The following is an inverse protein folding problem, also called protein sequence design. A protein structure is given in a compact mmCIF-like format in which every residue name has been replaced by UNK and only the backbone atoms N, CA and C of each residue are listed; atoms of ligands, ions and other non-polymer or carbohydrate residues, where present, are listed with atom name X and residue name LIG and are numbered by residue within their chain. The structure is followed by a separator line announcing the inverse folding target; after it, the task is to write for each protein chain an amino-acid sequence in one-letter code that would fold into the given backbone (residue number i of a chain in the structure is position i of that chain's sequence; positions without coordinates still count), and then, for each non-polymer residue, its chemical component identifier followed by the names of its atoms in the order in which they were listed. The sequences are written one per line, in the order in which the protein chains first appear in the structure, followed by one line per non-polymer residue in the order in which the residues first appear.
data_IF_824703883014
#
_entry.id   IF_824703883014
#
_cell.length_a   1.000
_cell.length_b   1.000
_cell.length_c   1.000
_cell.angle_alpha   90.00
_cell.angle_beta   90.00
_cell.angle_gamma   90.00
#
_symmetry.space_group_name_H-M   'P 1'
#
loop_
_entity.id
_entity.type
_entity.pdbx_description
1 polymer ?
#
# COMPACT_ATOMS: atom_id res chain seq x y z
N UNK A 1 3.78 -28.84 -12.06
CA UNK A 1 2.62 -28.01 -12.91
C UNK A 1 1.56 -28.43 -11.66
N UNK A 2 0.77 -27.56 -11.73
CA UNK A 2 -0.06 -27.75 -10.77
C UNK A 2 -1.42 -26.64 -12.05
N UNK A 3 -2.80 -26.85 -11.72
CA UNK A 3 -3.73 -25.60 -12.39
C UNK A 3 -3.94 -24.49 -11.08
N UNK A 4 -4.08 -23.50 -11.40
CA UNK A 4 -3.82 -22.43 -10.45
C UNK A 4 -5.21 -21.11 -10.65
N UNK A 5 -5.89 -20.67 -10.02
CA UNK A 5 -6.69 -19.94 -10.26
C UNK A 5 -6.47 -18.66 -9.71
N UNK A 6 -6.03 -17.63 -10.13
CA UNK A 6 -6.35 -16.20 -9.55
C UNK A 6 -6.83 -15.43 -9.58
N UNK A 7 -7.85 -15.17 -8.28
CA UNK A 7 -9.20 -14.08 -8.14
C UNK A 7 -9.06 -12.81 -8.37
N UNK A 8 -8.59 -11.92 -9.58
CA UNK A 8 -8.95 -10.64 -9.45
C UNK A 8 -7.21 -9.97 -10.34
N UNK A 9 -7.74 -9.35 -11.13
CA UNK A 9 -6.60 -9.09 -12.01
C UNK A 9 -5.89 -7.43 -11.66
N UNK A 10 -6.00 -7.26 -10.43
CA UNK A 10 -5.17 -6.02 -9.84
C UNK A 10 -3.31 -6.43 -9.50
N UNK A 11 -2.97 -5.50 -9.01
CA UNK A 11 -1.46 -5.53 -8.91
C UNK A 11 -1.16 -7.19 -7.99
N UNK A 12 -1.53 -7.01 -7.20
CA UNK A 12 -1.46 -8.14 -6.78
C UNK A 12 -1.63 -9.77 -6.73
N UNK A 13 -3.04 -9.61 -7.99
CA UNK A 13 -3.30 -10.80 -8.60
C UNK A 13 -2.48 -11.00 -9.79
N UNK A 14 -1.80 -9.94 -10.39
CA UNK A 14 -1.11 -9.67 -11.86
C UNK A 14 0.75 -10.19 -11.08
N UNK A 15 0.79 -9.87 -9.99
CA UNK A 15 2.48 -10.04 -9.70
C UNK A 15 1.79 -11.97 -9.42
N UNK A 16 0.98 -12.44 -8.41
CA UNK A 16 1.23 -13.84 -8.24
C UNK A 16 0.70 -14.48 -9.87
N UNK A 17 0.37 -14.28 -10.70
CA UNK A 17 0.13 -14.37 -11.49
C UNK A 17 1.15 -14.96 -12.44
N UNK A 18 1.89 -14.02 -12.81
CA UNK A 18 3.56 -13.92 -13.46
C UNK A 18 4.39 -15.48 -12.62
N UNK A 19 4.43 -14.71 -11.21
CA UNK A 19 4.97 -15.52 -10.61
C UNK A 19 5.04 -17.00 -10.69
N UNK A 20 3.41 -17.45 -10.74
CA UNK A 20 3.17 -18.66 -10.31
C UNK A 20 3.52 -19.16 -12.11
N UNK A 21 3.26 -18.51 -13.08
CA UNK A 21 3.35 -19.16 -14.42
C UNK A 21 5.10 -19.13 -14.70
N UNK A 22 5.78 -18.21 -14.56
CA UNK A 22 7.28 -18.60 -14.11
C UNK A 22 7.55 -19.66 -13.55
N UNK A 23 6.94 -20.33 -12.19
CA UNK A 23 7.55 -21.15 -11.95
C UNK A 23 6.70 -22.35 -12.69
N UNK A 24 6.13 -22.53 -13.68
CA UNK A 24 5.61 -23.49 -14.94
C UNK A 24 4.52 -24.12 -14.49
N UNK A 25 3.21 -23.36 -13.79
CA UNK A 25 1.62 -23.69 -13.37
C UNK A 25 1.27 -23.35 -14.73
N UNK A 26 0.02 -23.58 -14.97
CA UNK A 26 -1.11 -23.47 -15.53
C UNK A 26 -1.58 -22.41 -14.76
N UNK A 27 -1.37 -20.88 -15.32
CA UNK A 27 -2.63 -19.81 -14.11
C UNK A 27 -3.72 -19.72 -15.28
N UNK A 28 -4.53 -19.22 -14.55
CA UNK A 28 -6.04 -18.48 -14.71
C UNK A 28 -6.17 -17.50 -14.38
N UNK A 29 -6.53 -16.00 -14.71
CA UNK A 29 -6.72 -14.73 -14.52
C UNK A 29 -8.26 -14.80 -14.40
N UNK A 30 -8.92 -14.82 -13.39
CA UNK A 30 -10.59 -13.99 -13.49
C UNK A 30 -10.63 -12.08 -12.92
N UNK A 31 -11.26 -11.69 -13.89
CA UNK A 31 -11.47 -10.27 -13.84
C UNK A 31 -12.72 -10.22 -13.83
N UNK A 32 -13.24 -9.41 -12.74
CA UNK A 32 -14.91 -8.98 -12.88
C UNK A 32 -14.80 -7.38 -14.25
N UNK A 33 -14.16 -6.98 -13.78
CA UNK A 33 -13.92 -5.83 -14.68
C UNK A 33 -13.55 -6.26 -16.35
N UNK A 34 -14.51 -6.07 -17.51
CA UNK A 34 -14.48 -5.77 -18.35
C UNK A 34 -13.79 -5.47 -19.53
N UNK A 35 -13.58 -4.37 -18.99
CA UNK A 35 -12.32 -3.18 -19.67
C UNK A 35 -11.09 -4.31 -20.21
N UNK A 36 -10.38 -4.40 -21.31
CA UNK A 36 -9.33 -4.51 -22.41
C UNK A 36 -8.05 -4.44 -21.58
N UNK A 37 -7.22 -4.63 -21.47
CA UNK A 37 -5.66 -3.68 -21.49
C UNK A 37 -5.43 -2.73 -22.47
N UNK A 38 -5.34 -1.64 -21.72
CA UNK A 38 -4.74 -0.69 -22.72
C UNK A 38 -3.29 -0.69 -23.07
N UNK A 39 -3.35 -0.37 -24.50
CA UNK A 39 -1.87 -0.58 -25.22
C UNK A 39 -0.34 0.07 -24.43
N UNK A 40 -1.04 1.36 -23.94
CA UNK A 40 0.13 2.09 -23.03
C UNK A 40 -0.37 2.42 -21.64
N UNK A 41 0.79 3.12 -20.65
CA UNK A 41 0.26 3.80 -19.30
C UNK A 41 -0.06 4.78 -19.76
N UNK A 42 0.31 5.47 -20.53
CA UNK A 42 -0.51 6.72 -20.78
C UNK A 42 -2.35 6.66 -21.23
N UNK A 43 -2.88 5.66 -22.06
CA UNK A 43 -3.73 5.37 -22.46
C UNK A 43 -4.53 4.70 -21.64
N UNK A 44 -3.83 3.98 -20.44
CA UNK A 44 -4.70 3.77 -18.74
C UNK A 44 -5.00 4.76 -18.16
N UNK A 45 -3.94 5.64 -17.95
CA UNK A 45 -4.57 6.76 -17.16
C UNK A 45 -5.54 7.31 -17.59
N UNK A 46 -5.56 7.89 -19.38
CA UNK A 46 -6.64 8.55 -19.84
C UNK A 46 -8.07 8.13 -19.62
N UNK A 47 -7.91 6.54 -20.12
CA UNK A 47 -9.20 5.87 -20.32
C UNK A 47 -9.56 4.40 -19.98
N UNK A 48 -8.56 3.83 -19.20
CA UNK A 48 -8.90 2.66 -18.57
C UNK A 48 -9.74 2.64 -17.29
N UNK A 49 -10.79 2.32 -16.86
CA UNK A 49 -11.43 2.23 -15.78
C UNK A 49 -11.32 0.83 -14.82
N UNK A 50 -11.14 0.85 -13.80
CA UNK A 50 -11.45 -0.15 -12.67
C UNK A 50 -12.51 -0.14 -11.45
N UNK A 51 -13.83 -0.21 -12.10
CA UNK A 51 -14.91 -0.24 -11.39
C UNK A 51 -14.26 -0.80 -9.76
N UNK A 52 -13.78 -2.33 -9.60
CA UNK A 52 -13.26 -2.83 -8.77
C UNK A 52 -11.74 -2.17 -7.95
N UNK A 53 -11.81 -0.92 -8.26
CA UNK A 53 -10.84 -0.39 -7.58
C UNK A 53 -10.58 1.31 -6.96
N UNK A 54 -11.26 1.14 -6.17
CA UNK A 54 -12.05 2.72 -5.65
C UNK A 54 -11.28 3.78 -5.61
N UNK A 55 -9.84 3.63 -5.49
CA UNK A 55 -8.83 4.32 -5.25
C UNK A 55 -7.71 4.36 -6.52
N UNK A 56 -8.37 3.67 -7.79
CA UNK A 56 -7.45 3.42 -9.22
C UNK A 56 -7.16 4.62 -9.59
N UNK A 57 -7.44 6.20 -9.65
CA UNK A 57 -6.75 7.22 -9.57
C UNK A 57 -6.41 7.78 -8.13
N UNK A 58 -6.32 7.45 -7.21
CA UNK A 58 -5.85 8.17 -6.12
C UNK A 58 -4.26 8.07 -6.14
N UNK A 59 -3.31 8.64 -5.00
CA UNK A 59 -2.11 8.75 -4.98
C UNK A 59 -1.51 7.29 -4.60
N UNK A 60 -0.68 6.94 -5.43
CA UNK A 60 0.17 5.48 -4.92
C UNK A 60 1.76 5.45 -4.69
N UNK A 61 2.24 5.00 -4.70
CA UNK A 61 3.94 5.03 -4.57
C UNK A 61 4.50 3.58 -4.11
N UNK A 62 5.06 3.57 -4.68
CA UNK A 62 5.85 1.68 -4.79
C UNK A 62 7.19 2.35 -3.98
N UNK A 63 7.58 1.49 -2.70
CA UNK A 63 8.30 1.98 -1.78
C UNK A 63 9.44 1.35 -1.96
N UNK A 64 10.84 1.47 -1.83
CA UNK A 64 11.69 1.08 -2.09
C UNK A 64 11.66 -0.73 -2.01
N UNK A 65 11.30 -1.23 -0.77
CA UNK A 65 10.89 -2.62 -0.49
C UNK A 65 10.80 -3.35 -1.58
N UNK A 66 9.15 -2.45 -2.45
CA UNK A 66 8.61 -3.14 -3.72
C UNK A 66 9.43 -2.84 -4.86
N UNK A 67 10.21 -2.22 -5.09
CA UNK A 67 11.64 -1.94 -5.85
C UNK A 67 12.04 -3.13 -5.65
N UNK A 68 12.83 -3.15 -4.87
CA UNK A 68 13.64 -4.65 -4.72
C UNK A 68 12.98 -5.98 -4.96
N UNK A 69 11.53 -6.11 -4.83
CA UNK A 69 10.56 -6.99 -5.00
C UNK A 69 10.64 -7.27 -6.73
N UNK A 70 10.90 -5.80 -7.09
CA UNK A 70 10.14 -5.88 -9.05
C UNK A 70 11.66 -6.13 -9.10
N UNK A 71 13.14 -5.84 -9.15
CA UNK A 71 14.14 -6.19 -9.38
C UNK A 71 14.38 -7.83 -9.27
N UNK A 72 14.15 -8.56 -7.96
CA UNK A 72 14.41 -9.64 -7.71
C UNK A 72 13.65 -10.74 -8.43
N UNK A 73 12.38 -10.39 -8.62
CA UNK A 73 11.11 -11.50 -8.73
C UNK A 73 10.44 -10.94 -10.16
N UNK A 74 10.39 -10.39 -10.07
CA UNK A 74 9.58 -9.91 -11.22
C UNK A 74 10.54 -8.23 -12.43
N UNK A 75 11.62 -8.99 -12.97
CA UNK A 75 12.35 -7.84 -13.77
C UNK A 75 11.88 -7.12 -14.98
N UNK A 76 11.17 -8.17 -15.47
CA UNK A 76 10.43 -8.23 -16.86
C UNK A 76 9.44 -6.66 -16.61
N UNK A 77 8.54 -6.62 -15.09
CA UNK A 77 7.42 -5.77 -14.77
C UNK A 77 8.65 -4.38 -14.28
N UNK A 78 9.57 -4.75 -13.90
CA UNK A 78 10.26 -3.28 -13.55
C UNK A 78 10.69 -2.79 -15.00
N UNK A 79 11.10 -3.23 -15.99
CA UNK A 79 11.66 -2.81 -17.19
C UNK A 79 10.20 -2.33 -18.17
N UNK A 80 9.29 -3.07 -17.96
CA UNK A 80 7.59 -2.27 -18.60
C UNK A 80 7.61 -1.21 -18.22
N UNK A 81 7.84 -1.34 -16.73
CA UNK A 81 7.27 0.53 -15.99
C UNK A 81 8.02 1.37 -16.34
N UNK A 82 9.66 0.93 -16.33
CA UNK A 82 10.53 1.97 -16.88
C UNK A 82 10.08 2.35 -17.92
N UNK A 83 10.09 1.19 -19.06
CA UNK A 83 9.43 2.29 -20.55
C UNK A 83 8.34 2.63 -20.50
N UNK A 84 7.04 2.96 -19.77
CA UNK A 84 6.39 3.57 -19.89
C UNK A 84 6.60 4.50 -18.78
N UNK A 85 7.55 5.23 -18.48
CA UNK A 85 8.03 6.41 -18.14
C UNK A 85 7.70 6.29 -16.85
N UNK A 86 8.05 5.24 -15.97
CA UNK A 86 7.96 5.03 -14.62
C UNK A 86 9.24 6.21 -13.70
N UNK A 87 9.06 6.67 -12.68
CA UNK A 87 10.23 7.87 -12.41
C UNK A 87 11.07 6.97 -11.06
N UNK A 88 11.83 6.69 -11.49
CA UNK A 88 13.15 6.48 -10.18
C UNK A 88 13.16 7.38 -9.61
N UNK A 89 13.31 7.92 -8.09
CA UNK A 89 13.20 8.68 -7.34
C UNK A 89 14.18 8.33 -5.79
N UNK A 90 14.88 8.90 -5.33
CA UNK A 90 15.96 8.81 -4.62
C UNK A 90 15.39 9.46 -3.14
N UNK A 91 15.22 8.51 -2.29
CA UNK A 91 14.35 9.48 -0.73
C UNK A 91 15.52 10.01 0.05
N UNK A 92 16.97 9.30 -0.14
CA UNK A 92 18.04 10.11 0.60
C UNK A 92 17.93 11.42 0.24
N UNK A 93 17.53 12.44 -0.93
CA UNK A 93 17.92 13.33 -1.51
C UNK A 93 16.62 14.07 -2.50
N UNK A 94 16.20 15.30 -1.65
CA UNK A 94 17.02 15.85 -0.45
C UNK A 94 16.98 15.30 0.91
N UNK A 95 17.84 15.46 1.23
CA UNK A 95 18.31 14.79 3.06
C UNK A 95 17.16 16.27 4.36
N UNK A 96 16.92 15.95 5.14
CA UNK A 96 16.21 16.60 5.68
C UNK A 96 17.37 18.50 6.19
N UNK A 97 16.82 19.46 5.97
CA UNK A 97 17.54 20.58 5.93
C UNK A 97 18.27 20.70 7.47
N UNK A 98 18.54 20.05 8.28
CA UNK A 98 19.04 19.92 9.38
C UNK A 98 20.79 19.33 9.16
N UNK A 99 20.23 18.50 8.39
CA UNK A 99 21.59 16.98 8.11
C UNK A 99 22.38 18.08 7.10
N UNK A 100 23.12 18.64 7.86
CA UNK A 100 25.04 19.61 7.14
C UNK A 100 25.38 18.71 5.74
N UNK A 101 25.46 17.27 6.01
CA UNK A 101 25.81 16.21 5.17
C UNK A 101 25.65 14.90 5.45
N UNK A 102 25.02 14.45 4.25
CA UNK A 102 24.29 13.20 3.62
C UNK A 102 25.42 12.07 3.10
N UNK A 103 26.74 12.39 3.51
CA UNK A 103 27.65 11.57 2.72
C UNK A 103 27.02 10.29 2.48
N UNK A 104 27.30 9.86 1.25
CA UNK A 104 26.55 8.50 0.54
C UNK A 104 27.90 7.10 0.93
N UNK A 105 26.58 6.34 1.71
CA UNK A 105 27.34 4.90 2.59
C UNK A 105 26.75 4.07 1.20
N UNK A 106 27.49 2.30 1.35
CA UNK A 106 27.39 1.20 0.32
C UNK A 106 26.23 1.22 1.19
N UNK A 107 25.51 0.73 -0.37
CA UNK A 107 23.60 0.05 0.52
C UNK A 107 22.90 0.65 0.17
N UNK A 108 23.36 2.52 0.22
CA UNK A 108 21.84 3.37 0.21
C UNK A 108 21.37 3.28 -1.34
N UNK A 109 21.47 2.69 -1.90
CA UNK A 109 20.88 2.14 -3.52
C UNK A 109 19.77 1.55 -3.06
N UNK A 110 19.23 1.10 -1.95
CA UNK A 110 18.23 0.34 -1.27
C UNK A 110 16.96 1.59 -1.20
N UNK A 111 17.35 2.93 -0.82
CA UNK A 111 16.45 3.40 -0.67
C UNK A 111 15.74 4.48 -1.94
N UNK A 112 16.25 3.93 -3.17
CA UNK A 112 15.67 4.00 -4.54
C UNK A 112 14.71 3.62 -4.37
N UNK A 113 13.37 4.15 -5.09
CA UNK A 113 12.02 3.60 -5.81
C UNK A 113 11.83 3.78 -7.00
N UNK A 114 10.92 2.99 -7.87
CA UNK A 114 10.53 2.95 -9.12
C UNK A 114 9.21 3.29 -9.17
N UNK A 115 8.35 4.39 -9.53
CA UNK A 115 6.77 4.60 -8.80
C UNK A 115 6.28 5.41 -10.32
N UNK A 116 4.98 5.33 -10.32
CA UNK A 116 4.02 5.80 -10.76
C UNK A 116 2.46 6.16 -10.52
N UNK A 117 2.07 6.84 -11.24
CA UNK A 117 0.40 6.47 -11.44
C UNK A 117 -0.60 5.35 -11.11
N UNK A 118 -1.05 4.78 -10.44
CA UNK A 118 -1.82 3.44 -10.51
C UNK A 118 -2.02 3.01 -11.93
N UNK A 119 -2.45 3.42 -13.01
CA UNK A 119 -3.19 3.16 -13.97
C UNK A 119 -1.88 2.75 -14.52
N UNK A 120 -0.77 3.56 -14.82
CA UNK A 120 0.30 3.28 -15.57
C UNK A 120 1.17 1.94 -14.86
N UNK A 121 1.16 1.67 -13.91
CA UNK A 121 1.30 0.77 -12.65
C UNK A 121 1.09 -0.54 -12.93
N UNK A 122 -0.31 -0.40 -12.94
CA UNK A 122 -1.27 -1.53 -12.94
C UNK A 122 -1.00 -2.15 -14.91
N UNK A 123 -1.05 -1.13 -15.48
CA UNK A 123 -0.60 -1.96 -17.18
C UNK A 123 0.32 -2.14 -17.10
N UNK A 124 1.43 -1.58 -16.95
CA UNK A 124 3.00 -2.72 -16.67
C UNK A 124 2.96 -3.94 -16.12
N UNK A 125 2.26 -4.25 -15.17
CA UNK A 125 2.09 -5.71 -14.73
C UNK A 125 1.06 -6.19 -15.38
N UNK A 126 -0.19 -5.74 -16.14
CA UNK A 126 -0.47 -6.41 -17.04
C UNK A 126 -0.11 -7.02 -18.41
N UNK A 127 0.43 -5.39 -18.81
CA UNK A 127 1.60 -5.94 -19.82
C UNK A 127 2.17 -7.58 -20.20
N UNK A 128 2.65 -7.63 -18.71
CA UNK A 128 3.78 -8.95 -18.63
C UNK A 128 2.66 -10.05 -18.44
N UNK A 129 1.91 -10.12 -17.54
CA UNK A 129 0.78 -10.93 -16.37
C UNK A 129 0.38 -11.81 -17.88
N UNK A 130 -0.15 -11.01 -19.16
CA UNK A 130 -1.10 -11.19 -19.77
C UNK A 130 0.02 -12.06 -21.19
N UNK A 131 1.29 -12.21 -21.07
CA UNK A 131 2.09 -13.29 -21.52
C UNK A 131 2.47 -14.29 -21.22
N UNK A 132 2.04 -14.91 -20.22
CA UNK A 132 2.27 -16.02 -19.37
C UNK A 132 1.26 -16.31 -18.59
N UNK A 133 0.17 -16.02 -18.54
CA UNK A 133 -1.44 -16.27 -17.95
C UNK A 133 -2.55 -15.85 -18.86
N UNK A 134 -3.68 -17.06 -18.67
CA UNK A 134 -4.49 -16.61 -19.10
C UNK A 134 -5.42 -16.03 -18.23
N UNK A 135 -5.66 -14.63 -18.86
CA UNK A 135 -6.49 -13.57 -18.21
C UNK A 135 -7.78 -13.17 -18.78
N UNK A 136 -9.01 -14.11 -18.09
CA UNK A 136 -10.42 -13.72 -18.34
C UNK A 136 -11.21 -12.81 -18.38
N UNK A 137 -11.36 -11.48 -18.62
CA UNK A 137 -12.10 -10.48 -18.62
C UNK A 137 -13.48 -10.88 -18.12
N UNK A 138 -14.55 -10.11 -17.31
CA UNK A 138 -15.59 -9.67 -17.22
C UNK A 138 -16.34 -10.94 -16.90
N UNK A 139 -15.40 -11.94 -16.10
CA UNK A 139 -15.70 -13.04 -15.09
C UNK A 139 -16.10 -12.49 -13.85
N UNK A 140 -17.34 -13.14 -13.79
CA UNK A 140 -17.87 -13.13 -11.96
C UNK A 140 -17.27 -14.53 -11.25
N UNK A 141 -16.87 -14.73 -10.05
CA UNK A 141 -16.88 -16.00 -9.15
C UNK A 141 -18.15 -15.91 -8.64
N UNK A 142 -18.97 -16.81 -8.70
CA UNK A 142 -19.78 -17.12 -7.87
C UNK A 142 -19.99 -17.52 -6.09
N UNK A 143 -19.07 -19.18 -6.53
CA UNK A 143 -19.01 -19.64 -5.39
C UNK A 143 -17.46 -20.64 -5.71
N UNK A 144 -17.50 -20.99 -4.41
CA UNK A 144 -16.27 -22.11 -4.25
C UNK A 144 -16.66 -23.28 -4.95
N UNK A 145 -15.47 -24.32 -5.56
CA UNK A 145 -15.64 -25.70 -5.66
C UNK A 145 -15.21 -26.55 -4.21
N UNK A 146 -15.95 -27.67 -4.14
CA UNK A 146 -15.51 -28.18 -3.05
C UNK A 146 -14.99 -30.17 -3.39
N UNK A 147 -13.99 -30.59 -2.86
CA UNK A 147 -13.80 -32.24 -3.41
C UNK A 147 -13.20 -32.59 -2.07
N UNK A 148 -12.61 -33.83 -1.56
CA UNK A 148 -12.22 -34.51 -0.90
C UNK A 148 -11.51 -33.78 0.57
N UNK A 149 -11.19 -33.95 1.40
CA UNK A 149 -10.82 -33.03 2.77
C UNK A 149 -10.02 -34.14 3.37
N UNK A 150 -8.48 -34.03 3.49
CA UNK A 150 -7.84 -34.85 4.43
C UNK A 150 -7.95 -34.25 5.89
N UNK A 151 -8.47 -33.46 6.15
CA UNK A 151 -8.82 -32.79 7.53
C UNK A 151 -10.31 -32.81 8.02
N UNK A 152 -11.01 -33.76 8.74
CA UNK A 152 -12.15 -33.99 8.93
C UNK A 152 -12.63 -32.64 9.29
N UNK A 153 -13.97 -32.02 8.97
CA UNK A 153 -14.66 -30.64 9.23
C UNK A 153 -13.81 -29.78 8.72
N UNK A 154 -12.75 -29.47 7.84
CA UNK A 154 -11.95 -28.64 6.84
C UNK A 154 -12.60 -28.86 5.52
N UNK A 155 -13.39 -27.96 4.79
CA UNK A 155 -13.62 -28.25 3.63
C UNK A 155 -12.29 -27.90 2.33
N UNK A 156 -12.29 -29.05 1.42
CA UNK A 156 -10.99 -28.38 0.52
C UNK A 156 -11.53 -27.61 -0.67
N UNK A 157 -11.17 -26.63 -1.45
CA UNK A 157 -11.10 -25.85 -2.50
C UNK A 157 -10.94 -26.34 -3.75
N UNK A 158 -11.12 -27.12 -4.25
CA UNK A 158 -10.63 -27.82 -5.71
C UNK A 158 -11.20 -26.63 -7.21
N UNK A 159 -11.50 -25.33 -6.76
CA UNK A 159 -11.77 -24.76 -8.16
C UNK A 159 -12.74 -23.26 -7.80
N UNK A 160 -13.37 -22.91 -8.93
CA UNK A 160 -14.41 -21.87 -8.78
C UNK A 160 -15.90 -22.11 -9.97
N UNK A 161 -16.82 -21.66 -9.27
CA UNK A 161 -17.99 -21.66 -10.37
C UNK A 161 -18.41 -19.97 -10.31
N UNK A 162 -18.40 -19.97 -12.04
CA UNK A 162 -18.57 -18.49 -12.43
C UNK A 162 -20.18 -18.08 -12.35
N UNK A 163 -20.76 -16.62 -11.98
CA UNK A 163 -22.07 -16.54 -12.24
C UNK A 163 -22.99 -16.96 -13.67
N UNK A 164 -21.80 -17.53 -14.39
CA UNK A 164 -22.92 -17.60 -15.84
C UNK A 164 -23.14 -19.67 -15.51
N UNK A 165 -22.09 -20.00 -14.25
CA UNK A 165 -22.78 -21.42 -14.32
C UNK A 165 -21.31 -22.25 -14.53
N UNK A 166 -20.16 -21.57 -15.17
CA UNK A 166 -18.65 -22.45 -15.93
C UNK A 166 -18.43 -22.67 -13.77
N UNK A 167 -17.86 -24.15 -14.43
CA UNK A 167 -16.83 -24.80 -13.50
C UNK A 167 -15.58 -24.77 -14.09
N UNK A 168 -15.05 -24.41 -12.88
CA UNK A 168 -13.06 -24.21 -13.82
C UNK A 168 -12.51 -24.86 -12.31
N UNK A 169 -11.72 -25.79 -12.51
CA UNK A 169 -11.09 -26.52 -11.60
C UNK A 169 -9.93 -25.99 -11.06
N UNK A 170 -9.34 -26.09 -10.03
CA UNK A 170 -8.13 -25.86 -9.62
C UNK A 170 -7.32 -26.84 -8.17
N UNK A 171 -6.42 -26.64 -8.32
CA UNK A 171 -5.25 -27.72 -7.58
C UNK A 171 -5.52 -26.59 -5.93
N UNK A 172 -5.25 -24.93 -6.42
CA UNK A 172 -4.95 -23.11 -5.67
C UNK A 172 -5.90 -22.65 -6.34
N UNK A 173 -6.56 -21.94 -5.58
CA UNK A 173 -7.35 -20.58 -5.78
C UNK A 173 -6.24 -19.58 -5.25
N UNK A 174 -6.31 -18.31 -5.62
CA UNK A 174 -5.23 -17.66 -4.76
C UNK A 174 -6.38 -16.33 -5.37
N UNK A 175 -7.03 -15.68 -3.69
CA UNK A 175 -8.21 -14.76 -3.69
C UNK A 175 -7.09 -13.19 -3.82
N UNK A 176 -6.79 -12.95 -4.91
CA UNK A 176 -6.30 -11.25 -4.81
C UNK A 176 -7.56 -10.23 -5.44
N UNK A 177 -8.47 -10.26 -4.59
CA UNK A 177 -10.05 -9.57 -5.10
C UNK A 177 -9.64 -8.29 -4.24
N UNK A 178 -9.04 -7.68 -3.42
CA UNK A 178 -8.45 -7.02 -2.33
C UNK A 178 -9.64 -6.79 -1.56
N UNK A 179 -9.71 -5.54 -0.89
CA UNK A 179 -10.45 -5.33 -0.18
C UNK A 179 -12.35 -5.59 0.02
N UNK A 180 -12.62 -5.43 -1.11
CA UNK A 180 -13.64 -6.21 -1.72
C UNK A 180 -13.85 -7.75 -1.92
N UNK A 181 -13.18 -8.62 -1.41
CA UNK A 181 -13.05 -9.57 -1.50
C UNK A 181 -14.40 -10.24 -0.78
N UNK A 182 -14.62 -11.28 -1.88
CA UNK A 182 -16.23 -11.85 -1.29
C UNK A 182 -16.00 -13.18 -0.62
N UNK A 183 -14.97 -13.89 -0.11
CA UNK A 183 -13.47 -14.78 0.23
C UNK A 183 -14.67 -15.29 1.66
N UNK A 184 -14.61 -14.35 2.68
CA UNK A 184 -15.57 -14.57 3.71
C UNK A 184 -16.94 -15.81 3.34
N UNK A 185 -17.60 -14.88 2.87
CA UNK A 185 -19.00 -15.42 2.22
C UNK A 185 -19.18 -16.91 1.49
N UNK A 186 -18.37 -17.08 0.22
CA UNK A 186 -17.61 -18.16 0.04
C UNK A 186 -17.44 -19.31 0.54
N UNK A 187 -16.39 -18.97 1.83
CA UNK A 187 -16.59 -20.47 2.57
C UNK A 187 -17.08 -20.53 3.86
N UNK A 188 -18.07 -19.73 3.91
CA UNK A 188 -19.34 -19.70 4.99
C UNK A 188 -20.26 -20.50 4.06
N UNK A 189 -20.26 -20.22 2.86
CA UNK A 189 -21.53 -21.01 1.75
C UNK A 189 -20.74 -22.63 1.37
N UNK A 190 -19.71 -22.86 1.60
CA UNK A 190 -19.17 -24.21 1.73
C UNK A 190 -18.83 -24.95 3.22
N UNK A 191 -19.32 -24.72 3.97
CA UNK A 191 -19.49 -24.64 5.53
C UNK A 191 -18.10 -24.61 6.06
N UNK A 192 -17.70 -24.00 6.23
CA UNK A 192 -16.31 -23.50 6.76
C UNK A 192 -16.85 -22.70 7.71
N UNK A 193 -15.26 -23.61 8.97
CA UNK A 193 -15.32 -22.67 10.38
C UNK A 193 -15.42 -21.10 10.28
N UNK A 194 -15.78 -20.79 10.97
CA UNK A 194 -15.46 -18.96 11.05
C UNK A 194 -14.15 -18.39 10.67
N UNK A 195 -13.62 -17.39 9.92
CA UNK A 195 -12.51 -16.70 10.13
C UNK A 195 -12.40 -15.84 10.98
N UNK A 196 -10.82 -15.33 11.61
CA UNK A 196 -10.97 -14.39 12.68
C UNK A 196 -10.99 -12.65 10.95
N UNK A 197 -11.80 -11.64 11.83
CA UNK A 197 -11.90 -10.94 11.35
C UNK A 197 -11.52 -9.32 12.27
N UNK A 198 -10.32 -8.78 12.05
CA UNK A 198 -11.02 -7.64 12.87
C UNK A 198 -11.41 -6.64 11.82
N UNK A 199 -11.94 -5.67 12.01
CA UNK A 199 -11.75 -4.36 11.47
C UNK A 199 -11.91 -2.86 12.08
N UNK A 200 -11.79 -1.97 11.78
CA UNK A 200 -12.00 -0.84 12.16
C UNK A 200 -11.91 0.52 10.85
N UNK A 201 -12.86 1.46 11.38
CA UNK A 201 -12.50 2.36 10.46
C UNK A 201 -11.74 3.51 10.73
N UNK A 202 -10.82 3.96 9.13
CA UNK A 202 -10.04 4.54 9.33
C UNK A 202 -10.44 6.00 9.26
N UNK A 203 -10.23 7.01 10.13
CA UNK A 203 -10.29 8.12 10.45
C UNK A 203 -10.05 8.90 9.77
N UNK A 204 -9.46 9.16 8.61
CA UNK A 204 -9.60 10.14 7.00
C UNK A 204 -10.10 10.09 5.76
N UNK A 205 -9.73 11.37 5.41
CA UNK A 205 -10.30 11.95 4.00
C UNK A 205 -9.19 12.34 3.30
N UNK A 206 -8.93 11.48 2.34
CA UNK A 206 -7.80 12.40 1.38
C UNK A 206 -8.66 13.50 -0.11
N UNK A 207 -7.82 14.49 -0.45
CA UNK A 207 -8.30 15.56 -1.21
C UNK A 207 -6.62 15.50 -2.25
N UNK A 208 -6.71 14.54 -3.50
CA UNK A 208 -5.89 14.65 -4.43
C UNK A 208 -5.74 15.39 -5.68
N UNK A 209 -5.11 16.30 -5.87
CA UNK A 209 -4.67 16.45 -7.42
C UNK A 209 -3.51 16.30 -8.10
N UNK A 210 -3.44 15.89 -9.40
CA UNK A 210 -2.49 15.75 -10.02
C UNK A 210 -2.19 16.70 -11.25
N UNK A 211 -0.31 17.37 -10.79
CA UNK A 211 -0.03 18.28 -11.95
C UNK A 211 0.84 17.37 -12.92
N UNK A 212 0.96 18.50 -14.20
CA UNK A 212 2.38 18.07 -15.00
C UNK A 212 3.18 19.06 -15.61
N UNK A 213 4.42 18.74 -15.55
CA UNK A 213 5.02 19.86 -16.18
C UNK A 213 6.03 19.66 -17.07
N UNK A 214 6.45 20.18 -18.20
CA UNK A 214 7.62 19.85 -18.98
C UNK A 214 9.23 19.34 -18.48
N UNK A 215 8.84 20.70 -17.62
CA UNK A 215 10.33 19.93 -16.81
C UNK A 215 10.43 18.79 -15.65
N UNK A 216 9.48 18.41 -15.56
CA UNK A 216 9.23 17.48 -14.73
C UNK A 216 8.71 18.27 -13.15
N UNK A 217 8.32 16.65 -12.41
CA UNK A 217 8.18 16.88 -11.00
C UNK A 217 9.18 17.99 -10.02
N UNK A 218 8.75 19.22 -9.00
CA UNK A 218 9.37 20.12 -8.43
C UNK A 218 10.11 19.43 -7.68
N UNK A 219 11.48 19.60 -7.11
CA UNK A 219 12.14 19.30 -5.71
C UNK A 219 11.44 19.60 -4.70
N UNK A 220 11.16 18.52 -4.13
CA UNK A 220 10.45 18.67 -2.44
C UNK A 220 11.63 19.61 -1.66
N UNK A 221 10.90 20.62 -1.06
CA UNK A 221 11.31 21.29 0.36
C UNK A 221 11.40 20.85 1.65
N UNK A 222 10.15 19.69 1.68
CA UNK A 222 10.31 19.04 2.75
C UNK A 222 10.05 17.25 2.67
N UNK A 223 9.54 16.97 3.35
CA UNK A 223 9.82 15.32 3.09
C UNK A 223 8.19 15.58 2.41
N UNK A 224 8.12 13.89 1.57
CA UNK A 224 7.24 13.51 0.93
C UNK A 224 6.15 13.44 2.05
N UNK A 225 5.78 13.32 3.13
CA UNK A 225 4.99 13.64 3.88
C UNK A 225 4.93 14.29 5.13
N UNK A 226 4.21 15.53 5.06
CA UNK A 226 4.53 16.55 6.22
C UNK A 226 3.04 17.02 7.31
N UNK A 227 2.95 16.38 8.50
CA UNK A 227 2.17 16.82 9.15
C UNK A 227 2.11 18.12 9.50
N UNK A 228 0.77 19.08 9.18
CA UNK A 228 1.17 20.32 8.81
C UNK A 228 0.11 21.14 9.66
N UNK A 229 -0.39 21.00 11.24
CA UNK A 229 -1.59 20.98 12.29
C UNK A 229 -2.15 20.26 12.26
N UNK A 230 -3.72 20.12 12.30
CA UNK A 230 -4.50 19.14 11.66
C UNK A 230 -4.96 18.56 10.55
N UNK A 231 -4.04 19.25 9.47
CA UNK A 231 -3.76 18.25 8.17
C UNK A 231 -2.86 17.99 8.10
N UNK A 232 -3.02 16.74 7.01
CA UNK A 232 -1.04 16.51 6.43
C UNK A 232 -1.27 16.86 4.93
N UNK A 233 0.02 17.06 4.45
CA UNK A 233 0.12 17.09 2.86
C UNK A 233 1.07 16.10 2.20
N UNK A 234 0.75 15.75 1.34
CA UNK A 234 1.76 14.48 0.73
C UNK A 234 2.10 14.65 -0.84
N UNK A 235 3.26 14.91 -1.03
CA UNK A 235 3.61 14.99 -2.04
C UNK A 235 4.08 13.67 -3.26
N UNK A 236 3.88 13.35 -3.95
CA UNK A 236 4.19 12.13 -4.68
C UNK A 236 4.75 12.69 -6.05
N UNK A 237 5.76 12.44 -6.58
CA UNK A 237 6.08 12.70 -8.21
C UNK A 237 5.91 11.32 -8.44
N UNK A 238 5.62 10.90 -10.28
CA UNK A 238 5.11 10.30 -10.51
C UNK A 238 6.00 10.05 -11.88
N UNK A 239 5.39 9.14 -12.65
CA UNK A 239 5.60 8.65 -14.20
C UNK A 239 5.53 9.76 -14.84
N UNK A 240 6.07 10.32 -16.66
CA UNK A 240 6.03 11.22 -17.66
C UNK A 240 5.76 12.83 -17.00
N UNK A 241 6.88 13.24 -15.92
CA UNK A 241 6.35 14.41 -15.55
C UNK A 241 5.27 14.79 -14.80
N UNK A 242 4.65 13.73 -14.04
CA UNK A 242 3.74 13.88 -13.18
C UNK A 242 3.71 14.20 -11.59
N UNK A 243 3.32 14.28 -11.20
CA UNK A 243 3.00 14.58 -9.86
C UNK A 243 1.77 14.78 -8.87
N UNK A 244 1.44 14.41 -7.80
CA UNK A 244 0.09 14.77 -6.95
C UNK A 244 0.82 15.30 -5.57
N UNK A 245 -0.42 16.00 -5.81
CA UNK A 245 0.00 16.50 -4.07
C UNK A 245 -1.51 16.28 -3.26
N UNK A 246 -1.22 15.36 -2.21
CA UNK A 246 -2.73 15.03 -1.21
C UNK A 246 -2.83 15.68 -0.06
N UNK A 247 -4.19 16.44 0.15
CA UNK A 247 -4.09 16.62 1.65
C UNK A 247 -5.06 15.72 2.06
N UNK A 248 -4.91 15.28 3.72
CA UNK A 248 -5.62 14.48 4.05
C UNK A 248 -5.58 15.04 5.60
N UNK A 249 -6.91 14.79 6.29
CA UNK A 249 -7.45 15.32 7.27
C UNK A 249 -8.55 14.25 8.07
N UNK A 250 -8.95 14.58 9.55
CA UNK A 250 -9.49 13.76 9.87
C UNK A 250 -11.15 13.75 9.78
N UNK A 251 -11.80 12.33 9.52
CA UNK A 251 -12.97 12.41 8.88
C UNK A 251 -14.11 12.85 9.77
N UNK A 252 -13.78 13.60 10.96
CA UNK A 252 -14.61 14.22 11.84
C UNK A 252 -14.50 15.62 11.52
N UNK A 253 -13.96 16.05 10.82
CA UNK A 253 -13.37 17.41 10.57
C UNK A 253 -14.32 17.67 9.38
N UNK A 254 -15.68 18.03 9.43
CA UNK A 254 -16.65 18.45 8.06
C UNK A 254 -16.23 19.29 7.60
N UNK A 255 -15.44 20.44 8.34
CA UNK A 255 -15.38 21.84 7.74
C UNK A 255 -14.41 21.62 6.38
N UNK A 256 -13.38 20.68 6.90
CA UNK A 256 -12.67 19.76 5.77
C UNK A 256 -12.75 19.72 4.30
N UNK A 257 -14.21 19.14 4.13
CA UNK A 257 -14.94 18.26 3.01
C UNK A 257 -15.29 19.73 2.04
N UNK A 258 -14.75 20.94 2.39
CA UNK A 258 -14.81 22.35 1.05
C UNK A 258 -13.91 21.51 0.46
N UNK A 259 -12.37 21.01 1.38
CA UNK A 259 -10.71 20.96 0.15
C UNK A 259 -11.41 20.07 -1.13
N UNK A 260 -13.01 19.51 -1.40
CA UNK A 260 -13.20 18.90 -2.53
C UNK A 260 -13.30 20.08 -3.57
N UNK A 261 -13.57 21.72 -3.50
CA UNK A 261 -12.93 22.14 -4.02
C UNK A 261 -12.15 23.15 -4.65
N UNK A 262 -11.37 22.65 -5.87
CA UNK A 262 -10.50 23.32 -6.22
C UNK A 262 -9.52 24.57 -5.81
N UNK A 263 -10.84 25.69 -5.26
CA UNK A 263 -9.90 27.22 -5.42
C UNK A 263 -9.65 27.04 -3.55
N UNK A 264 -10.99 26.28 -2.76
CA UNK A 264 -10.36 25.78 -1.84
C UNK A 264 -9.14 25.40 -1.61
N UNK A 265 -8.87 24.41 -2.04
CA UNK A 265 -7.39 23.33 -1.97
C UNK A 265 -6.51 24.15 -2.07
N UNK A 266 -6.54 24.67 -3.08
CA UNK A 266 -5.30 25.53 -3.93
C UNK A 266 -4.88 26.61 -2.95
N UNK A 267 -5.86 27.19 -2.28
CA UNK A 267 -5.57 28.33 -1.62
C UNK A 267 -4.96 27.54 0.06
N UNK A 268 -5.32 26.38 -0.02
CA UNK A 268 -4.70 25.49 1.39
C UNK A 268 -3.20 25.50 0.90
N UNK A 269 -2.75 24.83 -0.36
CA UNK A 269 -1.76 24.58 -0.22
C UNK A 269 -0.98 25.56 -0.85
N UNK A 270 -1.14 27.05 -1.40
CA UNK A 270 -0.41 28.20 -1.22
C UNK A 270 -0.54 28.76 0.37
N UNK A 271 -0.57 28.78 1.06
CA UNK A 271 -0.79 28.86 2.74
C UNK A 271 0.19 27.95 3.02
N UNK A 272 1.26 27.13 2.28
CA UNK A 272 2.26 26.37 3.07
C UNK A 272 3.31 26.38 2.36
N UNK A 273 4.31 27.15 2.97
CA UNK A 273 5.36 28.03 2.36
C UNK A 273 6.50 27.10 1.91
N UNK A 274 6.62 25.70 2.45
CA UNK A 274 7.22 24.66 1.91
C UNK A 274 6.80 23.55 0.93
N UNK A 275 5.37 24.23 0.50
CA UNK A 275 4.90 23.26 -0.49
C UNK A 275 4.25 23.57 -1.81
N UNK A 276 3.97 25.26 -1.38
CA UNK A 276 3.19 26.48 -2.59
C UNK A 276 3.94 26.09 -3.90
N UNK A 277 5.23 26.06 -4.23
CA UNK A 277 6.11 25.80 -5.11
C UNK A 277 5.57 24.50 -5.89
N UNK A 278 4.74 23.67 -5.37
CA UNK A 278 4.50 22.34 -6.12
C UNK A 278 3.41 22.31 -6.97
N UNK A 279 2.78 23.96 -6.83
CA UNK A 279 1.50 24.14 -7.51
C UNK A 279 2.32 24.70 -8.94
N UNK A 280 3.19 24.94 -8.96
CA UNK A 280 4.04 25.50 -10.61
C UNK A 280 4.02 23.85 -12.07
N UNK A 281 2.72 24.10 -11.82
CA UNK A 281 2.91 22.94 -12.63
C UNK A 281 1.14 23.02 -13.73
N UNK A 282 0.98 22.53 -14.83
CA UNK A 282 -0.48 22.60 -15.41
C UNK A 282 -1.27 21.58 -14.28
N UNK A 283 -2.46 21.79 -13.48
CA UNK A 283 -3.55 20.82 -13.35
C UNK A 283 -4.02 19.90 -14.09
N UNK A 284 -3.77 18.58 -14.18
CA UNK A 284 -4.63 17.52 -14.65
C UNK A 284 -5.59 17.14 -14.71
N UNK A 285 -6.05 17.14 -12.96
CA UNK A 285 -6.63 17.05 -12.78
C UNK A 285 -8.11 17.78 -11.60
N UNK A 286 -9.09 17.43 -11.56
CA UNK A 286 -9.90 18.12 -10.67
C UNK A 286 -9.38 17.63 -9.34
N UNK A 287 -9.95 18.17 -8.20
CA UNK A 287 -9.67 17.20 -6.76
C UNK A 287 -10.56 15.87 -6.61
N UNK A 288 -9.58 14.90 -6.56
CA UNK A 288 -10.15 13.60 -6.47
C UNK A 288 -10.12 13.53 -4.88
N UNK A 289 -11.51 13.16 -4.37
CA UNK A 289 -11.44 12.52 -3.11
C UNK A 289 -11.67 11.57 -3.02
N UNK A 290 -10.96 10.95 -1.57
CA UNK A 290 -11.54 9.36 -1.41
C UNK A 290 -11.68 9.29 0.14
N UNK A 291 -12.42 8.43 0.48
CA UNK A 291 -12.88 7.92 1.90
C UNK A 291 -13.81 7.22 2.38
N UNK A 292 -13.76 6.86 3.41
CA UNK A 292 -14.62 5.26 3.92
C UNK A 292 -13.79 4.52 3.66
N UNK A 293 -12.39 4.49 3.94
CA UNK A 293 -11.67 3.83 4.02
C UNK A 293 -11.34 2.71 5.50
N UNK A 294 -11.30 1.18 5.09
CA UNK A 294 -11.16 0.79 6.79
C UNK A 294 -9.80 0.20 6.65
N UNK A 295 -9.61 -0.29 7.80
CA UNK A 295 -8.55 -0.92 8.42
C UNK A 295 -9.12 -2.63 8.47
N UNK A 296 -8.49 -3.27 7.56
CA UNK A 296 -9.34 -4.97 8.04
C UNK A 296 -8.10 -6.05 7.92
N UNK A 297 -7.77 -6.79 8.90
CA UNK A 297 -7.50 -7.86 8.87
C UNK A 297 -8.18 -9.09 9.18
N UNK A 298 -7.64 -10.10 8.15
CA UNK A 298 -7.73 -11.61 8.37
C UNK A 298 -6.91 -12.72 8.49
N UNK A 299 -7.37 -13.80 9.43
CA UNK A 299 -6.42 -14.93 9.51
C UNK A 299 -7.46 -16.17 9.17
N UNK A 300 -6.98 -16.83 8.50
CA UNK A 300 -7.76 -18.17 8.02
C UNK A 300 -6.67 -19.80 8.53
N UNK A 301 -6.34 -19.35 9.77
CA UNK A 301 -6.35 -20.72 10.34
C UNK A 301 -6.27 -20.18 12.08
N UNK A 302 -7.02 -21.00 12.66
CA UNK A 302 -7.82 -20.85 14.12
C UNK A 302 -8.10 -22.01 14.59
N UNK A 303 -7.71 -21.77 15.79
CA UNK A 303 -7.44 -22.84 16.84
C UNK A 303 -6.41 -23.68 16.36
N UNK A 304 -5.18 -23.50 15.33
CA UNK A 304 -4.17 -24.38 14.65
C UNK A 304 -4.48 -25.31 13.78
N UNK A 305 -6.13 -25.07 12.93
CA UNK A 305 -6.69 -25.90 12.09
C UNK A 305 -7.12 -24.47 10.93
N UNK A 306 -6.54 -24.85 9.70
CA UNK A 306 -6.96 -24.37 8.41
C UNK A 306 -8.66 -24.23 7.93
N UNK A 307 -9.03 -22.99 7.90
CA UNK A 307 -10.69 -22.62 8.01
C UNK A 307 -10.99 -23.32 6.59
N UNK A 308 -10.35 -23.27 5.46
CA UNK A 308 -10.21 -24.42 4.20
C UNK A 308 -8.93 -24.40 3.93
N UNK A 309 -8.77 -25.40 2.82
CA UNK A 309 -7.79 -25.67 2.03
C UNK A 309 -8.11 -25.34 1.00
N UNK A 310 -6.87 -25.58 0.13
CA UNK A 310 -6.82 -25.53 -1.27
C UNK A 310 -7.15 -23.68 -1.76
N UNK A 311 -6.89 -23.15 -0.89
CA UNK A 311 -7.19 -21.19 -1.11
C UNK A 311 -6.34 -20.29 -0.21
N UNK A 312 -5.65 -19.53 -0.99
CA UNK A 312 -4.78 -18.54 -0.23
C UNK A 312 -5.87 -17.40 -0.22
N UNK A 313 -5.55 -16.64 0.95
CA UNK A 313 -6.03 -15.08 0.23
C UNK A 313 -4.63 -13.84 0.61
N UNK A 314 -4.42 -13.10 -1.21
CA UNK A 314 -3.36 -12.44 -0.72
C UNK A 314 -3.56 -10.36 -0.58
N UNK A 315 -3.00 -9.93 -0.22
CA UNK A 315 -2.29 -8.33 -0.32
C UNK A 315 -4.21 -7.80 0.24
N UNK A 316 -5.02 -7.34 0.02
CA UNK A 316 -5.78 -6.30 0.45
C UNK A 316 -7.09 -7.69 0.62
N UNK A 317 -7.16 -8.23 -0.02
CA UNK A 317 -8.19 -9.64 0.41
C UNK A 317 -8.01 -10.30 1.67
N UNK A 318 -6.32 -10.15 2.17
CA UNK A 318 -6.05 -10.65 3.51
C UNK A 318 -6.18 -9.60 4.70
N UNK A 319 -5.49 -8.58 4.17
CA UNK A 319 -5.54 -7.53 5.28
C UNK A 319 -5.42 -6.10 4.47
N UNK A 320 -5.99 -5.15 4.44
CA UNK A 320 -6.17 -3.96 4.25
C UNK A 320 -5.72 -2.94 5.12
N UNK A 321 -4.93 -1.64 4.78
CA UNK A 321 -5.18 0.00 5.78
C UNK A 321 -5.79 0.75 5.23
N UNK A 322 -5.68 1.96 5.37
CA UNK A 322 -6.06 3.40 5.43
C UNK A 322 -4.41 3.41 4.76
N UNK A 323 -4.47 4.27 3.10
CA UNK A 323 -3.94 4.55 2.65
C UNK A 323 -2.74 5.61 2.97
N UNK A 324 -2.42 5.93 3.95
CA UNK A 324 -2.02 7.23 4.94
C UNK A 324 -0.26 7.02 4.60
N UNK A 325 0.26 6.14 4.71
CA UNK A 325 1.32 5.24 4.35
C UNK A 325 2.23 5.15 3.13
N UNK A 326 0.76 4.84 2.21
CA UNK A 326 1.20 3.89 0.94
C UNK A 326 1.93 2.84 0.57
N UNK A 327 1.61 1.68 1.40
CA UNK A 327 2.29 0.37 2.14
C UNK A 327 1.67 -0.32 1.59
N UNK A 328 0.43 -0.43 0.65
CA UNK A 328 -0.39 -1.70 0.49
C UNK A 328 0.29 -2.21 -0.72
N UNK A 329 0.70 -1.47 -2.23
CA UNK A 329 0.88 -2.01 -3.13
C UNK A 329 2.67 -2.89 -3.01
N UNK A 330 3.37 -2.13 -2.06
CA UNK A 330 5.03 -2.82 -1.80
C UNK A 330 4.67 -4.53 -0.81
N UNK A 331 3.60 -3.84 0.24
CA UNK A 331 3.09 -5.38 1.09
C UNK A 331 2.41 -6.46 -0.27
N UNK A 332 1.58 -5.83 -0.64
CA UNK A 332 1.33 -6.98 -1.59
C UNK A 332 1.75 -7.35 -2.66
N UNK A 333 3.19 -7.03 -3.08
CA UNK A 333 3.73 -7.51 -3.80
C UNK A 333 5.05 -9.07 -3.04
N UNK A 334 5.12 -8.16 -1.91
CA UNK A 334 6.15 -9.37 -0.91
C UNK A 334 4.90 -10.34 -0.56
N UNK A 335 3.85 -9.95 -0.28
CA UNK A 335 3.23 -10.83 -0.20
C UNK A 335 3.10 -11.84 -1.39
N UNK A 336 3.05 -11.64 -2.51
CA UNK A 336 2.95 -12.48 -3.66
C UNK A 336 3.86 -13.57 -3.74
N UNK A 337 5.26 -12.77 -3.48
CA UNK A 337 6.20 -13.67 -3.91
C UNK A 337 6.70 -14.56 -2.70
N UNK A 338 6.06 -13.98 -1.27
CA UNK A 338 6.39 -14.89 -0.42
C UNK A 338 5.18 -16.29 -0.48
N UNK A 339 4.06 -16.06 -1.26
CA UNK A 339 3.40 -17.12 -1.73
C UNK A 339 3.78 -18.14 -2.45
N UNK A 340 4.36 -17.34 -3.49
CA UNK A 340 5.02 -18.72 -4.19
C UNK A 340 6.31 -19.59 -3.61
N UNK A 341 7.03 -18.60 -2.96
CA UNK A 341 7.71 -19.49 -2.31
C UNK A 341 7.09 -20.49 -1.34
N UNK A 342 6.01 -20.52 -1.13
CA UNK A 342 5.21 -21.37 -0.44
C UNK A 342 4.60 -22.61 -0.91
N UNK A 343 4.14 -21.98 -2.09
CA UNK A 343 3.90 -23.47 -3.08
C UNK A 343 4.74 -24.01 -4.18
N UNK A 344 5.79 -23.27 -4.02
CA UNK A 344 6.83 -24.26 -4.21
C UNK A 344 7.22 -25.25 -3.64
N UNK A 345 7.19 -25.27 -2.41
CA UNK A 345 7.84 -26.27 -0.90
C UNK A 345 6.41 -27.34 -1.14
N UNK A 346 5.22 -27.29 -1.25
CA UNK A 346 4.15 -28.22 -1.62
C UNK A 346 2.86 -28.25 -1.42
N UNK A 347 2.61 -27.76 -2.61
CA UNK A 347 1.00 -28.31 -3.45
C UNK A 347 0.27 -29.39 -2.79
N UNK A 348 0.93 -30.54 -2.95
CA UNK A 348 0.34 -32.18 -2.64
C UNK A 348 0.24 -32.36 -1.59
N UNK A 349 0.78 -31.34 -0.26
CA UNK A 349 -0.01 -31.33 0.87
C UNK A 349 -0.96 -30.39 1.40
N UNK A 350 -2.11 -29.72 0.72
CA UNK A 350 -2.60 -28.66 1.17
C UNK A 350 -3.20 -27.94 2.96
N UNK A 351 -2.97 -29.00 3.43
CA UNK A 351 -3.32 -28.39 4.79
C UNK A 351 -1.77 -27.61 5.96
N UNK A 352 -0.67 -28.31 4.81
CA UNK A 352 0.89 -27.86 5.22
C UNK A 352 0.63 -26.56 4.63
N UNK A 353 0.48 -26.47 3.51
CA UNK A 353 0.50 -24.99 2.54
C UNK A 353 -0.23 -24.09 3.41
N UNK A 354 -0.92 -24.54 3.63
CA UNK A 354 -2.09 -23.17 4.35
C UNK A 354 -1.62 -23.11 5.83
N UNK A 355 -1.09 -23.96 6.70
CA UNK A 355 -0.33 -23.51 7.46
C UNK A 355 0.94 -22.64 7.64
N UNK A 356 1.58 -23.47 6.67
CA UNK A 356 2.75 -22.83 6.18
C UNK A 356 3.23 -21.26 5.82
N UNK A 357 1.91 -21.09 5.03
CA UNK A 357 1.13 -19.72 4.42
C UNK A 357 0.95 -18.60 5.59
N UNK A 358 0.36 -19.32 6.56
CA UNK A 358 -0.31 -18.34 7.78
C UNK A 358 1.01 -18.16 8.56
N UNK A 359 1.88 -19.04 9.03
CA UNK A 359 3.17 -18.83 9.80
C UNK A 359 3.80 -17.85 9.21
N UNK A 360 3.88 -17.63 7.80
CA UNK A 360 4.86 -16.96 7.06
C UNK A 360 4.39 -15.83 6.83
N UNK A 361 2.49 -15.42 6.80
CA UNK A 361 2.28 -14.13 6.84
C UNK A 361 2.31 -13.52 8.21
N UNK A 362 2.16 -14.13 9.29
CA UNK A 362 2.21 -13.53 10.56
C UNK A 362 3.19 -13.62 11.24
N UNK A 363 4.57 -13.94 10.41
CA UNK A 363 5.57 -13.36 10.78
C UNK A 363 6.11 -12.25 9.91
N UNK A 364 5.69 -11.82 8.82
CA UNK A 364 6.41 -11.19 8.03
C UNK A 364 5.55 -10.08 7.25
N UNK A 365 4.34 -10.45 7.14
CA UNK A 365 3.14 -9.38 7.08
C UNK A 365 2.68 -8.39 7.91
N UNK A 366 1.87 -9.33 9.13
CA UNK A 366 1.21 -9.29 10.12
C UNK A 366 2.05 -7.44 10.63
N UNK A 367 3.13 -7.69 11.19
CA UNK A 367 4.05 -6.35 11.79
C UNK A 367 4.07 -5.30 10.94
N UNK A 368 3.83 -5.17 9.55
CA UNK A 368 3.53 -4.18 8.85
C UNK A 368 2.49 -3.43 9.23
N UNK A 369 1.03 -4.36 9.23
CA UNK A 369 -0.17 -4.26 8.78
C UNK A 369 -0.40 -3.19 10.63
N UNK A 370 -0.04 -4.08 11.46
CA UNK A 370 0.17 -3.61 13.14
C UNK A 370 1.03 -2.28 13.14
N UNK A 371 2.35 -1.87 12.63
CA UNK A 371 3.01 -0.60 13.04
C UNK A 371 2.04 0.38 11.95
N UNK A 372 1.59 -0.11 10.80
CA UNK A 372 0.56 0.63 9.87
C UNK A 372 -0.97 1.35 10.63
N UNK A 373 -1.29 0.86 11.97
CA UNK A 373 -2.12 0.87 12.52
C UNK A 373 -2.17 1.88 13.48
N UNK A 374 -0.91 1.96 14.36
CA UNK A 374 -0.44 2.69 14.85
C UNK A 374 0.30 4.02 14.70
N UNK A 375 0.97 3.89 13.62
CA UNK A 375 1.04 5.15 13.14
C UNK A 375 -0.24 6.50 13.06
N UNK A 376 -1.10 5.34 12.33
CA UNK A 376 -2.37 6.19 12.09
C UNK A 376 -3.38 6.29 12.77
N UNK A 377 -3.34 5.82 14.08
CA UNK A 377 -4.08 6.18 15.77
C UNK A 377 -3.14 7.30 16.16
N UNK A 378 -2.15 7.53 16.25
CA UNK A 378 -0.90 8.24 16.89
C UNK A 378 -1.52 9.47 15.95
N UNK A 379 -1.41 9.84 14.74
CA UNK A 379 -1.57 10.80 13.53
C UNK A 379 -3.09 11.54 14.32
N UNK A 380 -4.09 10.45 13.97
CA UNK A 380 -5.69 10.72 14.30
C UNK A 380 -5.36 11.37 15.89
N UNK A 381 -4.91 10.55 16.87
CA UNK A 381 -5.22 11.41 18.42
C UNK A 381 -4.68 12.55 18.31
N UNK A 382 -3.62 12.87 17.38
CA UNK A 382 -2.47 14.40 17.31
C UNK A 382 -3.80 15.04 16.53
N UNK A 383 -4.06 14.98 15.62
CA UNK A 383 -5.11 15.86 14.67
C UNK A 383 -6.69 16.06 15.59
N UNK A 384 -7.05 15.06 16.17
CA UNK A 384 -8.25 15.61 17.19
C UNK A 384 -7.44 16.18 18.51
N UNK A 385 -6.54 15.93 19.28
CA UNK A 385 -6.44 17.23 19.89
C UNK A 385 -6.08 18.48 19.51
N UNK A 386 -5.82 18.68 18.60
CA UNK A 386 -5.50 19.73 17.57
C UNK A 386 -7.05 20.43 17.48
N UNK A 387 -7.96 19.58 17.16
CA UNK A 387 -9.02 20.59 16.51
C UNK A 387 -9.98 20.09 17.68
N UNK A 388 -9.90 19.74 18.93
CA UNK A 388 -10.39 19.85 20.45
C UNK A 388 -9.59 21.12 21.18
N UNK A 389 -8.50 21.86 20.63
CA UNK A 389 -7.83 22.81 21.49
C UNK A 389 -7.43 22.13 22.74
N UNK A 390 -6.62 20.18 22.70
CA UNK A 390 -6.46 19.80 23.65
C UNK A 390 -4.88 19.72 23.95
N UNK A 391 -3.88 18.94 24.52
CA UNK A 391 -2.98 19.14 24.35
C UNK A 391 -2.96 17.30 23.92
N UNK A 392 -1.50 17.03 22.91
CA UNK A 392 -1.24 15.84 22.09
C UNK A 392 -1.51 15.04 23.16
N UNK A 393 -1.62 13.89 23.63
CA UNK A 393 -1.99 12.88 24.44
C UNK A 393 0.05 12.38 24.32
N UNK A 394 0.22 11.99 25.62
CA UNK A 394 1.87 11.19 25.61
C UNK A 394 1.46 9.88 24.51
N UNK A 395 2.60 9.42 24.23
CA UNK A 395 2.66 8.37 23.92
C UNK A 395 2.11 7.05 24.80
N UNK A 396 1.35 6.03 24.17
CA UNK A 396 0.91 5.23 24.61
C UNK A 396 1.64 4.01 25.28
N UNK A 397 3.06 4.08 24.62
CA UNK A 397 3.82 2.89 25.37
C UNK A 397 4.93 3.53 24.51
N UNK A 398 6.29 2.60 25.39
CA UNK A 398 7.82 2.63 25.16
C UNK A 398 7.71 2.83 23.38
N UNK A 399 7.21 1.86 22.65
CA UNK A 399 7.28 0.92 21.04
C UNK A 399 6.24 2.64 20.43
N UNK A 400 5.95 3.18 21.25
CA UNK A 400 5.17 4.83 20.35
C UNK A 400 6.27 5.76 20.78
N UNK A 401 6.87 5.91 22.32
CA UNK A 401 7.83 6.89 22.75
C UNK A 401 9.07 6.71 21.72
N UNK A 402 9.52 5.39 21.39
CA UNK A 402 10.52 5.51 21.00
C UNK A 402 10.09 5.64 19.28
N UNK A 403 9.23 5.58 18.49
CA UNK A 403 8.42 6.08 17.48
C UNK A 403 8.83 7.23 16.95
N UNK A 404 8.01 8.57 18.26
CA UNK A 404 7.96 9.56 18.11
C UNK A 404 9.29 10.13 18.34
N UNK A 405 9.94 9.66 18.88
CA UNK A 405 11.65 10.12 18.79
C UNK A 405 12.58 9.94 17.89
N UNK A 406 12.52 8.67 17.32
CA UNK A 406 13.13 8.63 15.56
C UNK A 406 12.30 9.93 14.59
N UNK A 407 10.40 9.76 14.75
CA UNK A 407 10.84 11.36 14.14
C UNK A 407 10.96 12.70 14.27
N UNK A 408 11.41 12.57 15.54
CA UNK A 408 12.63 14.03 15.56
C UNK A 408 13.67 13.90 15.04
N UNK A 409 14.63 12.43 15.16
CA UNK A 409 16.18 12.18 15.16
C UNK A 409 16.19 12.66 13.87
N UNK A 410 15.10 11.44 12.89
CA UNK A 410 15.32 11.13 11.63
C UNK A 410 15.62 12.75 10.72
N UNK A 411 15.30 14.24 11.58
CA UNK A 411 15.47 15.29 10.79
C UNK A 411 16.99 15.95 11.39
N UNK A 412 17.60 15.07 11.75
CA UNK A 412 19.17 16.06 12.44
C UNK A 412 20.39 14.66 12.38
N UNK A 413 19.95 13.41 11.80
CA UNK A 413 20.86 12.84 12.33
C UNK A 413 20.65 11.58 10.77
N UNK A 414 21.78 11.82 9.93
CA UNK A 414 22.58 10.73 9.00
C UNK A 414 21.83 8.93 9.06
N UNK A 415 21.83 8.36 10.35
CA UNK A 415 21.65 7.00 10.79
C UNK A 415 20.36 7.09 11.09
N UNK A 416 19.61 8.12 11.50
CA UNK A 416 18.39 7.81 12.41
C UNK A 416 17.37 8.61 11.01
N UNK A 417 17.91 8.87 10.18
CA UNK A 417 17.04 9.25 8.75
C UNK A 417 17.18 8.05 7.97
N UNK A 418 18.25 7.22 8.11
CA UNK A 418 18.66 6.13 7.42
C UNK A 418 17.57 4.92 7.94
N UNK A 419 17.24 4.97 9.42
CA UNK A 419 16.77 4.31 10.07
C UNK A 419 15.15 3.84 9.81
N UNK A 420 14.63 5.74 9.77
CA UNK A 420 13.27 5.95 9.07
C UNK A 420 13.20 5.40 7.98
N UNK A 421 13.62 5.83 6.90
CA UNK A 421 13.58 5.05 5.59
C UNK A 421 13.77 3.66 5.28
N UNK A 422 14.46 2.98 6.51
CA UNK A 422 14.41 1.45 6.49
C UNK A 422 13.16 0.96 6.75
N UNK A 423 12.47 1.85 7.49
CA UNK A 423 10.88 1.24 7.86
C UNK A 423 9.72 2.04 7.22
N UNK A 424 10.14 3.27 7.07
CA UNK A 424 8.66 3.46 6.01
C UNK A 424 8.81 3.11 4.69
N UNK A 425 10.41 2.73 3.88
CA UNK A 425 10.26 2.35 2.83
C UNK A 425 10.15 0.63 2.55
N UNK A 426 9.14 -0.01 3.74
CA UNK A 426 9.32 -1.04 3.45
C UNK A 426 10.19 -2.43 3.64
N UNK A 427 11.69 -1.52 3.65
CA UNK A 427 12.71 -2.73 3.52
C UNK A 427 12.76 -3.83 4.80
N UNK A 428 12.69 -2.91 6.06
CA UNK A 428 13.32 -3.40 7.49
C UNK A 428 12.06 -3.34 8.31
N UNK A 429 11.87 -4.13 9.47
CA UNK A 429 10.52 -3.98 10.52
C UNK A 429 11.44 -3.16 11.49
N UNK A 430 10.39 -2.29 12.08
CA UNK A 430 10.63 -1.61 13.24
C UNK A 430 11.80 -2.30 14.46
N UNK A 431 11.27 -3.50 14.55
CA UNK A 431 11.84 -4.44 15.71
C UNK A 431 13.22 -4.76 15.25
N UNK A 432 13.67 -5.29 13.95
CA UNK A 432 15.45 -5.58 13.33
C UNK A 432 15.96 -3.95 13.51
N UNK A 433 15.16 -3.24 12.99
CA UNK A 433 16.16 -1.88 13.08
C UNK A 433 16.50 -1.46 14.39
N UNK A 434 15.64 -1.34 15.22
CA UNK A 434 15.86 -1.11 16.03
C UNK A 434 16.85 -2.22 17.64
N UNK A 435 17.72 -3.32 16.72
CA UNK A 435 18.50 -4.15 17.28
C UNK A 435 19.41 -3.01 17.01
N UNK A 436 20.30 -2.59 16.04
CA UNK A 436 21.54 -2.17 15.55
C UNK A 436 21.86 -1.36 16.89
N UNK A 437 23.13 -1.73 17.28
CA UNK A 437 23.58 -1.56 18.49
C UNK A 437 23.95 0.26 18.01
N UNK A 438 23.63 0.67 19.60
CA UNK A 438 23.81 2.07 20.30
C UNK A 438 22.37 3.21 18.69
N UNK A 439 22.15 2.76 18.52
CA UNK A 439 21.07 3.07 17.81
C UNK A 439 19.69 3.90 18.73
N UNK A 440 19.25 3.14 19.47
CA UNK A 440 18.13 3.21 20.11
C UNK A 440 18.62 4.70 20.98
N UNK A 441 19.72 4.52 21.89
CA UNK A 441 20.59 5.42 22.79
C UNK A 441 20.42 6.63 22.03
N UNK A 442 21.15 6.46 20.91
CA UNK A 442 21.32 7.92 19.72
C UNK A 442 20.07 8.73 19.34
N UNK A 443 18.90 7.58 19.17
CA UNK A 443 17.49 8.84 18.67
C UNK A 443 16.73 9.09 19.95
N UNK A 444 17.00 8.59 21.26
CA UNK A 444 16.46 9.29 22.11
C UNK A 444 17.15 10.33 23.06
N UNK A 445 18.66 10.30 22.66
CA UNK A 445 19.69 11.58 22.81
C UNK A 445 19.02 12.97 22.38
N UNK A 446 19.34 12.63 20.73
CA UNK A 446 18.54 13.64 19.90
C UNK A 446 17.31 14.04 20.02
N UNK A 447 16.53 13.17 20.39
CA UNK A 447 15.27 13.16 20.84
C UNK A 447 14.70 14.27 22.07
N UNK A 448 15.72 14.26 22.92
CA UNK A 448 15.71 15.06 24.13
C UNK A 448 16.39 16.58 24.01
N UNK A 449 17.30 16.36 23.23
CA UNK A 449 18.07 17.60 22.58
C UNK A 449 17.55 18.44 21.67
N UNK A 450 17.12 17.83 20.56
CA UNK A 450 16.42 18.65 19.43
C UNK A 450 14.55 18.61 19.46
N UNK A 451 14.16 20.10 19.18
CA UNK A 451 13.19 20.46 18.69
C UNK A 451 12.30 19.31 17.45
N UNK A 452 10.90 18.81 17.51
CA UNK A 452 10.36 18.55 16.19
C UNK A 452 10.69 19.16 15.26
N UNK A 453 11.47 19.10 14.16
CA UNK A 453 10.89 19.84 12.99
C UNK A 453 9.57 19.78 12.08
N UNK A 454 8.82 20.78 12.39
CA UNK A 454 7.67 20.66 11.68
C UNK A 454 7.44 21.90 11.01
N UNK A 455 6.87 21.43 9.57
CA UNK A 455 6.70 22.04 8.51
C UNK A 455 6.05 23.01 8.88
N UNK A 456 6.32 24.69 8.42
CA UNK A 456 5.39 25.77 8.45
C UNK A 456 4.09 25.53 7.50
N UNK A 457 2.62 26.51 7.89
CA UNK A 457 1.55 26.26 7.58
C UNK A 457 0.80 26.49 8.20
N UNK A 458 -0.45 26.84 7.65
CA UNK A 458 -1.58 27.56 8.61
C UNK A 458 -2.10 27.31 9.92
N UNK A 459 -2.45 27.85 10.84
CA UNK A 459 -2.56 27.35 11.95
C UNK A 459 -4.24 26.88 11.80
N UNK A 460 -4.84 26.30 13.21
CA UNK A 460 -5.97 25.97 12.61
C UNK A 460 -7.10 27.03 13.01
N UNK A 461 -7.07 28.26 13.18
CA UNK A 461 -7.96 28.99 12.92
C UNK A 461 -7.98 29.54 11.13
N UNK A 462 -6.77 29.90 10.79
CA UNK A 462 -6.36 30.83 9.67
C UNK A 462 -6.85 29.23 9.04
N UNK A 463 -7.09 28.38 9.11
CA UNK A 463 -7.45 26.25 8.02
C UNK A 463 -9.35 26.70 8.02
N UNK A 464 -10.03 27.34 8.88
CA UNK A 464 -11.03 27.23 9.31
C UNK A 464 -11.66 28.43 8.52
N UNK A 465 -10.76 29.67 8.36
CA UNK A 465 -10.96 30.72 7.56
C UNK A 465 -11.26 30.58 5.67
N UNK A 466 -9.86 29.67 5.62
CA UNK A 466 -9.70 29.24 4.04
C UNK A 466 -10.89 28.05 3.84
N UNK A 467 -11.58 27.44 4.93
CA UNK A 467 -12.64 26.72 4.28
C UNK A 467 -14.33 27.39 4.50
N UNK A 468 -14.28 28.72 5.01
CA UNK A 468 -15.27 29.17 5.04
C UNK A 468 -15.69 29.53 3.78
#
# INVERSE_FOLDING_TARGET
MADIVVLGAGMCGLASAALLAEDGHDVVVLERDRAGLPASGQEAWQGWSRHGVAQFRGPHWLHPGGRAMLESQLPTVKDALAAAGGLTYDLLNPAPPPIADMAAEPGDERFLTLTGRRPVLEQAFASVANKVADIRRGVTVAELLTGPSDIPGVPHVTGVQTADGDRIEADLVVDATGRRSLLPGWLDGIGARPLIEESDKSGFFYYTRYFHSASGPPQAHAGLLAPIGSVSLLYLPADNHTWSITVYVSSRDLAMRELRRNEVWTRLIESCPLHAHLLNGEPITDVLPIGGTIDRYRRFVVDGLPVATGVLAVGDAWACTNPSLGRGMSLGLRHAARMRDIVRSGLGAPSRLAEAFDTMTEAELTPWYRATLDVDRNRQAEIDAIIDGQPVPPPADDAAALGRALMVAMAYDPEAYRAFLDITGVIRLPQEVFTRPGLVDRIMSIAQSEPPLRAPGPSREELMQLVA
#
